data_IF_912252965882
#
_entry.id   IF_912252965882
#
_cell.length_a   1.000
_cell.length_b   1.000
_cell.length_c   1.000
_cell.angle_alpha   90.00
_cell.angle_beta   90.00
_cell.angle_gamma   90.00
#
_symmetry.space_group_name_H-M   'P 1'
#
loop_
_entity.id
_entity.type
_entity.pdbx_description
1 polymer ?
#
# COMPACT_ATOMS: atom_id res chain seq x y z
N UNK A 1 -11.36 17.27 9.48
CA UNK A 1 -10.31 18.07 8.73
C UNK A 1 -9.03 18.59 9.31
N UNK A 2 -8.29 17.97 8.26
CA UNK A 2 -6.62 18.16 8.70
C UNK A 2 -5.57 18.26 7.27
N UNK A 3 -6.32 18.73 6.66
CA UNK A 3 -5.80 19.15 4.80
C UNK A 3 -4.89 20.34 5.02
N UNK A 4 -3.79 19.92 4.88
CA UNK A 4 -2.76 20.96 5.20
C UNK A 4 -2.07 20.95 6.36
N UNK A 5 -2.05 19.97 7.13
CA UNK A 5 -2.26 20.35 8.57
C UNK A 5 -0.06 19.42 8.40
N UNK A 6 0.46 19.90 9.61
CA UNK A 6 2.37 19.12 9.71
C UNK A 6 1.91 18.29 10.90
N UNK A 7 1.91 16.76 10.83
CA UNK A 7 1.83 16.11 11.71
C UNK A 7 3.20 15.41 11.79
N UNK A 8 4.30 15.76 11.27
CA UNK A 8 5.69 15.10 11.43
C UNK A 8 6.37 14.64 12.61
N UNK A 9 6.44 13.12 12.60
CA UNK A 9 6.47 11.96 13.33
C UNK A 9 5.37 12.31 14.58
N UNK A 10 4.17 12.76 14.52
CA UNK A 10 3.32 12.65 15.58
C UNK A 10 2.80 10.95 15.81
N UNK A 11 2.21 10.70 16.66
CA UNK A 11 1.59 9.65 17.80
C UNK A 11 0.45 9.97 17.38
N UNK A 12 -0.41 8.75 16.33
CA UNK A 12 -2.00 8.94 16.01
C UNK A 12 -2.31 7.59 16.60
N UNK A 13 -1.41 7.20 17.47
CA UNK A 13 -2.40 5.62 18.40
C UNK A 13 -3.65 5.69 18.89
N UNK A 14 -4.20 4.96 18.90
CA UNK A 14 -5.86 5.04 19.37
C UNK A 14 -7.11 5.83 18.61
N UNK A 15 -6.07 6.35 17.89
CA UNK A 15 -7.58 7.81 17.46
C UNK A 15 -7.92 6.85 16.24
N UNK A 16 -9.58 7.83 15.97
CA UNK A 16 -10.21 7.40 14.79
C UNK A 16 -10.69 8.42 13.99
N UNK A 17 -10.24 8.15 13.09
CA UNK A 17 -9.58 9.12 11.33
C UNK A 17 -10.76 8.50 10.46
N UNK A 18 -11.55 7.85 10.26
CA UNK A 18 -12.68 7.77 9.34
C UNK A 18 -13.45 8.66 9.04
N UNK A 19 -13.27 8.68 7.85
CA UNK A 19 -13.51 9.56 6.84
C UNK A 19 -12.86 11.03 6.62
N UNK A 20 -11.95 11.47 7.45
CA UNK A 20 -10.83 12.43 7.70
C UNK A 20 -10.22 12.85 6.21
N UNK A 21 -9.69 14.31 5.83
CA UNK A 21 -9.30 14.56 5.05
C UNK A 21 -7.86 15.46 6.01
N UNK A 22 -6.86 14.08 4.96
CA UNK A 22 -5.78 14.40 5.26
C UNK A 22 -4.95 15.17 3.97
N UNK A 23 -5.37 16.05 2.91
CA UNK A 23 -5.22 16.34 1.55
C UNK A 23 -3.96 17.23 1.81
N UNK A 24 -2.99 17.42 0.71
CA UNK A 24 -1.59 17.75 1.24
C UNK A 24 -0.97 17.82 2.50
N UNK A 25 -1.10 17.28 3.79
CA UNK A 25 -0.92 17.22 4.78
C UNK A 25 0.69 16.59 4.76
N UNK A 26 1.11 16.52 6.11
CA UNK A 26 2.77 16.30 5.66
C UNK A 26 2.41 15.23 7.59
N UNK A 27 2.85 14.24 7.39
CA UNK A 27 2.30 12.84 7.85
C UNK A 27 3.92 12.04 8.01
N UNK A 28 5.26 13.07 7.68
CA UNK A 28 6.54 12.03 7.42
C UNK A 28 6.92 11.27 8.73
N UNK A 29 7.04 9.96 9.17
CA UNK A 29 7.34 9.09 10.13
C UNK A 29 6.41 8.98 11.15
N UNK A 30 4.79 9.47 10.83
CA UNK A 30 3.84 9.24 11.69
C UNK A 30 3.55 8.39 12.24
N UNK A 31 3.46 7.72 13.59
CA UNK A 31 3.11 6.31 14.09
C UNK A 31 1.89 6.42 14.18
N UNK A 32 0.98 5.28 13.19
CA UNK A 32 -0.30 5.16 13.76
C UNK A 32 -1.05 3.56 13.48
N UNK A 33 0.16 2.83 14.24
CA UNK A 33 -0.11 1.49 14.24
C UNK A 33 -0.82 0.96 14.99
N UNK A 34 -1.68 1.27 16.05
CA UNK A 34 -2.33 0.69 17.37
C UNK A 34 -3.53 1.41 17.83
N UNK A 35 -4.45 0.14 17.97
CA UNK A 35 -5.44 1.22 17.77
C UNK A 35 -6.59 2.13 16.98
N UNK A 36 -5.66 2.29 15.76
CA UNK A 36 -6.40 3.17 14.85
C UNK A 36 -7.40 3.14 13.50
N UNK A 37 -7.51 3.97 13.33
CA UNK A 37 -8.54 3.25 11.94
C UNK A 37 -8.49 4.47 10.81
N UNK A 38 -8.43 4.03 9.53
CA UNK A 38 -8.31 4.92 8.15
C UNK A 38 -9.34 5.04 7.34
N UNK A 39 -10.33 4.17 7.78
CA UNK A 39 -11.44 4.03 6.48
C UNK A 39 -11.80 4.99 6.41
N UNK A 40 -12.33 5.07 5.09
CA UNK A 40 -12.72 6.64 3.82
C UNK A 40 -11.78 7.28 3.92
N UNK A 41 -10.44 7.57 4.29
CA UNK A 41 -10.06 8.80 4.68
C UNK A 41 -8.91 9.05 3.07
N UNK A 42 -8.82 10.32 2.96
CA UNK A 42 -8.57 10.72 2.03
C UNK A 42 -7.21 11.62 2.53
N UNK A 43 -5.85 10.82 1.46
CA UNK A 43 -4.58 11.13 1.36
C UNK A 43 -4.12 11.98 0.45
N UNK A 44 -4.84 12.25 -0.27
CA UNK A 44 -4.42 13.15 -1.82
C UNK A 44 -3.89 14.23 -1.40
N UNK A 45 -2.35 13.51 -2.37
CA UNK A 45 -1.27 14.46 -2.12
C UNK A 45 -0.32 14.74 -1.16
N UNK A 46 -0.32 13.76 -0.28
CA UNK A 46 -0.36 14.18 1.43
C UNK A 46 1.27 13.23 1.64
N UNK A 47 2.32 13.86 2.26
CA UNK A 47 3.79 13.45 2.23
C UNK A 47 3.54 12.43 3.58
N UNK A 48 3.35 11.19 3.31
CA UNK A 48 3.68 9.71 4.22
C UNK A 48 4.80 9.28 4.31
N UNK A 49 6.08 9.50 3.89
CA UNK A 49 7.47 9.28 4.17
C UNK A 49 7.84 8.80 5.20
N UNK A 50 7.65 7.27 5.29
CA UNK A 50 8.27 6.49 6.58
C UNK A 50 7.29 6.50 7.37
N UNK A 51 5.80 6.52 7.24
CA UNK A 51 4.46 6.83 8.10
C UNK A 51 4.19 5.28 7.95
N UNK A 52 3.46 4.81 9.34
CA UNK A 52 3.22 3.45 9.23
C UNK A 52 1.78 3.82 10.10
N UNK A 53 0.97 2.91 9.02
CA UNK A 53 -0.52 3.07 9.54
C UNK A 53 -1.02 1.72 9.20
N UNK A 54 -2.11 1.57 10.28
CA UNK A 54 -2.98 0.39 10.38
C UNK A 54 -4.18 0.38 9.84
N UNK A 55 -5.13 -0.79 9.73
CA UNK A 55 -6.55 -0.80 9.46
C UNK A 55 -7.04 0.33 8.51
N UNK A 56 -6.29 0.57 7.49
CA UNK A 56 -6.20 1.33 6.31
C UNK A 56 -7.36 0.58 5.22
N UNK A 57 -8.21 1.00 4.81
CA UNK A 57 -9.80 0.54 4.17
C UNK A 57 -10.27 1.77 3.39
N UNK A 58 -10.94 1.52 2.19
CA UNK A 58 -11.45 2.65 1.33
C UNK A 58 -10.74 3.75 1.17
N UNK A 59 -9.02 4.28 1.35
CA UNK A 59 -8.71 5.34 1.27
C UNK A 59 -8.02 5.57 0.23
N UNK A 60 -8.01 6.75 -0.10
CA UNK A 60 -7.42 7.62 -1.22
C UNK A 60 -5.63 7.98 -1.28
N UNK A 61 -4.78 7.17 -2.08
CA UNK A 61 -3.66 7.80 -1.68
C UNK A 61 -3.39 8.34 -3.06
N UNK A 62 -4.75 9.07 -3.81
CA UNK A 62 -3.78 9.99 -4.74
C UNK A 62 -2.44 10.93 -5.33
N UNK A 63 -1.72 10.54 -5.90
CA UNK A 63 -0.37 11.31 -5.85
C UNK A 63 0.38 11.43 -4.67
N UNK A 64 -0.10 10.76 -3.55
CA UNK A 64 0.92 10.61 -2.31
C UNK A 64 2.34 10.20 -2.51
N UNK A 65 3.05 10.21 -1.50
CA UNK A 65 4.20 9.97 -1.06
C UNK A 65 4.49 9.39 -0.18
N UNK A 66 4.66 7.98 -0.81
CA UNK A 66 4.19 6.81 0.38
C UNK A 66 6.02 6.02 0.73
N UNK A 67 7.07 6.87 0.43
CA UNK A 67 8.25 6.53 0.26
C UNK A 67 8.57 5.88 1.78
N UNK A 68 9.37 4.44 1.60
CA UNK A 68 9.37 3.96 2.97
C UNK A 68 8.48 3.86 3.80
N UNK A 69 7.16 4.49 3.44
CA UNK A 69 6.21 3.60 4.76
C UNK A 69 5.24 2.49 4.96
N UNK A 70 5.25 2.01 5.60
CA UNK A 70 4.57 0.60 6.38
C UNK A 70 3.06 0.95 6.38
N UNK A 71 2.16 0.49 5.50
CA UNK A 71 0.41 -0.04 5.58
C UNK A 71 0.06 -0.91 5.54
N UNK A 72 -0.76 -1.22 6.53
CA UNK A 72 -1.45 -1.92 6.34
C UNK A 72 -2.80 -2.28 5.81
N UNK A 73 -3.43 -2.12 4.98
CA UNK A 73 -5.05 -2.20 4.13
C UNK A 73 -5.84 -3.67 4.22
N UNK A 74 -7.10 -3.21 4.74
CA UNK A 74 -7.78 -4.32 4.60
C UNK A 74 -8.86 -4.12 3.46
N UNK A 75 -9.25 -3.37 2.58
CA UNK A 75 -10.17 -3.53 1.93
C UNK A 75 -9.51 -2.31 0.48
N UNK A 76 -9.87 -1.80 -0.42
CA UNK A 76 -9.67 -1.54 -1.69
C UNK A 76 -9.23 -0.26 -1.45
N UNK A 77 -7.88 0.01 -2.03
CA UNK A 77 -7.15 1.45 -1.89
C UNK A 77 -6.87 2.31 -2.98
N UNK A 78 -6.77 2.87 -3.13
CA UNK A 78 -6.32 4.51 -4.46
C UNK A 78 -5.17 5.07 -4.47
N UNK A 79 -4.23 4.36 -5.33
CA UNK A 79 -2.88 4.62 -5.00
C UNK A 79 -2.44 5.50 -6.36
N UNK A 80 -3.39 6.06 -7.65
CA UNK A 80 -2.86 6.66 -9.00
C UNK A 80 -2.31 7.84 -8.59
N UNK A 81 -0.59 7.61 -9.10
CA UNK A 81 0.30 8.73 -9.49
C UNK A 81 0.86 8.90 -7.97
N UNK A 82 0.73 8.19 -7.27
CA UNK A 82 1.99 7.90 -5.81
C UNK A 82 2.84 7.13 -5.97
N UNK A 83 4.08 7.55 -5.37
CA UNK A 83 4.80 6.81 -5.09
C UNK A 83 5.48 6.17 -3.92
N UNK A 84 5.36 4.29 -3.72
CA UNK A 84 6.19 3.61 -3.31
C UNK A 84 7.18 3.37 -3.29
N UNK A 85 8.49 4.65 -3.16
CA UNK A 85 9.48 4.16 -3.22
C UNK A 85 9.93 3.35 -1.71
N UNK A 86 10.38 1.95 -2.14
CA UNK A 86 11.06 1.71 -0.39
C UNK A 86 9.74 1.33 0.67
N UNK A 87 9.16 1.71 -0.17
CA UNK A 87 7.26 1.70 0.80
C UNK A 87 7.12 -0.43 0.95
N UNK A 88 6.56 -0.36 2.08
CA UNK A 88 5.46 -1.46 2.92
C UNK A 88 4.12 -1.25 2.37
N UNK A 89 3.86 -2.52 1.57
CA UNK A 89 2.22 -2.93 1.16
C UNK A 89 1.36 -3.71 1.36
N UNK A 90 0.92 -3.92 2.63
CA UNK A 90 0.63 -5.10 3.12
C UNK A 90 -0.79 -5.83 3.24
N UNK A 91 -1.41 -6.50 2.95
CA UNK A 91 -3.01 -6.97 3.27
C UNK A 91 -2.81 -7.22 4.59
N UNK A 92 -3.77 -6.37 4.68
CA UNK A 92 -4.61 -6.52 6.53
C UNK A 92 -5.28 -7.65 6.69
N UNK A 93 -5.84 -8.10 8.19
CA UNK A 93 -7.16 -9.22 8.11
C UNK A 93 -7.85 -8.73 9.03
N UNK A 94 -9.48 -8.30 8.61
CA UNK A 94 -10.41 -8.14 9.29
C UNK A 94 -11.03 -9.11 10.27
N UNK A 95 -11.01 -9.12 11.25
CA UNK A 95 -11.22 -9.68 12.87
C UNK A 95 -10.69 -11.30 12.37
N UNK A 96 -9.43 -11.23 11.98
CA UNK A 96 -8.68 -12.13 11.62
C UNK A 96 -8.69 -12.94 10.82
N UNK A 97 -9.04 -12.43 9.82
CA UNK A 97 -9.80 -12.92 8.44
C UNK A 97 -9.31 -12.64 7.30
N UNK A 98 -8.70 -13.07 6.30
CA UNK A 98 -8.13 -11.98 5.21
C UNK A 98 -9.22 -12.37 4.23
N UNK A 99 -9.53 -11.19 3.33
CA UNK A 99 -10.58 -11.95 2.04
C UNK A 99 -9.90 -11.41 0.65
N UNK A 100 -10.21 -12.23 -0.48
CA UNK A 100 -9.54 -11.70 -1.78
C UNK A 100 -9.84 -10.53 -1.95
N UNK A 101 -8.74 -9.16 -2.24
CA UNK A 101 -8.17 -8.14 -2.58
C UNK A 101 -7.81 -7.65 -4.11
N UNK A 102 -8.00 -7.26 -4.85
CA UNK A 102 -7.30 -6.76 -5.99
C UNK A 102 -7.01 -5.18 -5.47
N UNK A 103 -5.36 -5.19 -6.40
CA UNK A 103 -4.85 -3.98 -6.42
C UNK A 103 -4.02 -4.07 -7.48
N UNK A 104 -4.21 -2.14 -8.11
CA UNK A 104 -3.49 -2.09 -9.81
C UNK A 104 -2.50 -1.15 -8.90
N UNK A 105 -0.89 -1.60 -9.45
CA UNK A 105 -0.20 -0.74 -9.67
C UNK A 105 0.90 -0.03 -10.48
N UNK A 106 -0.08 0.28 -11.74
CA UNK A 106 -0.18 0.61 -12.75
C UNK A 106 0.24 1.99 -13.10
N UNK A 107 1.72 2.25 -13.69
CA UNK A 107 2.55 3.36 -13.33
C UNK A 107 3.20 3.83 -12.34
N UNK A 108 2.96 3.07 -10.89
CA UNK A 108 3.90 3.52 -9.58
C UNK A 108 5.33 3.09 -9.57
N UNK A 109 5.75 4.16 -9.00
CA UNK A 109 7.60 3.87 -8.77
C UNK A 109 7.05 3.07 -7.48
N UNK A 110 7.08 1.50 -7.30
CA UNK A 110 7.74 0.74 -6.47
C UNK A 110 8.69 -0.10 -6.37
N UNK A 111 10.10 0.94 -6.89
CA UNK A 111 11.54 0.36 -6.57
C UNK A 111 11.33 0.22 -5.22
N UNK A 112 12.15 -1.15 -5.19
CA UNK A 112 12.43 -1.17 -3.75
C UNK A 112 11.42 -1.65 -2.64
N UNK A 113 10.47 -1.18 -3.22
CA UNK A 113 9.07 -1.77 -1.99
C UNK A 113 8.75 -3.49 -1.77
N UNK A 114 7.65 -3.72 -0.92
CA UNK A 114 7.37 -4.91 -0.92
C UNK A 114 5.94 -5.01 -0.53
N UNK A 115 5.29 -5.62 -1.52
CA UNK A 115 3.81 -5.72 -1.72
C UNK A 115 3.42 -7.23 -1.21
N UNK A 116 3.28 -7.11 -0.07
CA UNK A 116 2.48 -8.31 1.03
C UNK A 116 1.20 -9.35 0.81
N UNK A 117 0.92 -10.24 0.73
CA UNK A 117 -0.15 -10.17 0.93
C UNK A 117 -0.36 -11.54 2.44
N UNK A 118 -1.54 -11.96 2.75
CA UNK A 118 -1.59 -12.53 4.03
C UNK A 118 0.03 -13.54 4.15
N UNK A 119 0.32 -13.30 5.68
CA UNK A 119 1.75 -14.33 6.05
C UNK A 119 1.24 -16.09 5.72
N UNK A 120 0.45 -16.47 5.80
CA UNK A 120 -0.03 -17.70 5.71
C UNK A 120 -1.26 -18.15 4.83
N UNK A 121 -1.34 -19.03 4.08
CA UNK A 121 -2.52 -19.89 3.14
C UNK A 121 -1.85 -19.13 1.96
N UNK A 122 -3.60 -19.01 0.76
CA UNK A 122 -3.34 -18.68 -0.52
C UNK A 122 -2.45 -17.29 -0.82
N UNK A 123 -2.05 -16.75 -1.36
CA UNK A 123 -2.37 -15.47 -2.37
C UNK A 123 -3.39 -14.72 -2.39
N UNK A 124 -4.50 -14.67 -1.39
CA UNK A 124 -5.45 -13.58 -1.51
C UNK A 124 -5.30 -12.24 -2.19
N UNK A 125 -3.58 -11.01 -1.77
CA UNK A 125 -3.70 -10.14 -2.94
C UNK A 125 -3.45 -10.61 -4.01
N UNK A 126 -4.60 -10.43 -4.95
CA UNK A 126 -4.30 -10.38 -6.34
C UNK A 126 -3.69 -9.11 -7.37
N UNK A 127 -2.87 -9.06 -7.99
CA UNK A 127 -2.30 -7.95 -8.64
C UNK A 127 -2.74 -7.82 -9.88
N UNK A 128 -3.42 -7.11 -9.73
CA UNK A 128 -4.33 -6.96 -11.70
C UNK A 128 -3.67 -5.97 -13.13
N UNK A 129 -2.78 -4.89 -12.49
CA UNK A 129 -2.08 -4.63 -13.36
C UNK A 129 -0.52 -3.66 -13.23
N UNK A 130 0.32 -3.82 -13.94
CA UNK A 130 2.07 -3.40 -13.66
C UNK A 130 1.69 -2.49 -14.53
N UNK A 131 1.35 -2.53 -15.68
CA UNK A 131 1.57 -1.61 -16.79
C UNK A 131 2.37 -0.32 -16.50
N UNK A 132 3.52 0.21 -17.14
CA UNK A 132 4.39 1.29 -16.91
C UNK A 132 4.83 1.18 -15.30
N UNK A 133 4.99 0.22 -14.78
CA UNK A 133 5.46 0.33 -13.24
C UNK A 133 6.68 0.64 -13.06
N UNK A 134 7.91 0.84 -12.30
CA UNK A 134 8.87 1.04 -12.29
C UNK A 134 9.04 -0.25 -10.90
N UNK A 135 9.60 -1.33 -11.24
CA UNK A 135 10.01 -2.20 -10.32
C UNK A 135 11.01 -3.26 -9.93
N UNK A 136 12.19 -1.62 -10.02
CA UNK A 136 13.25 -2.28 -9.86
C UNK A 136 13.23 -3.15 -8.05
N UNK A 137 14.04 -4.36 -7.81
CA UNK A 137 14.40 -4.40 -6.87
C UNK A 137 13.52 -5.15 -6.02
N UNK A 138 11.82 -4.38 -6.46
CA UNK A 138 10.71 -4.68 -6.08
C UNK A 138 10.31 -6.29 -5.17
N UNK A 139 9.79 -6.32 -4.38
CA UNK A 139 9.43 -8.27 -3.58
C UNK A 139 7.95 -8.14 -3.29
N UNK A 140 7.51 -9.22 -4.26
CA UNK A 140 6.27 -10.17 -4.30
C UNK A 140 6.21 -11.02 -2.72
N UNK A 141 5.46 -11.19 -2.14
CA UNK A 141 5.12 -12.06 -1.21
C UNK A 141 4.15 -12.67 -0.71
N UNK A 142 3.67 -13.79 -1.25
CA UNK A 142 2.09 -14.31 -0.55
C UNK A 142 0.93 -13.47 -1.37
N UNK A 143 1.18 -13.03 -3.31
CA UNK A 143 0.06 -12.38 -3.93
C UNK A 143 0.43 -13.52 -5.31
N UNK A 144 -0.92 -13.06 -6.19
CA UNK A 144 -0.70 -13.44 -6.95
C UNK A 144 -1.01 -12.90 -7.92
N UNK A 145 0.07 -13.07 -8.87
CA UNK A 145 0.19 -12.06 -10.35
C UNK A 145 -0.22 -12.66 -11.59
N UNK A 146 -0.74 -14.23 -11.58
CA UNK A 146 -1.38 -14.64 -12.56
C UNK A 146 -1.91 -14.40 -13.85
N UNK A 147 -2.80 -13.30 -13.31
CA UNK A 147 -3.62 -12.36 -13.94
C UNK A 147 -2.95 -11.46 -14.40
N UNK A 148 -2.01 -10.43 -13.59
CA UNK A 148 -1.45 -8.84 -13.79
C UNK A 148 -1.13 -8.96 -15.44
N UNK A 149 -1.55 -7.97 -15.83
CA UNK A 149 -0.90 -6.89 -17.17
C UNK A 149 0.57 -6.59 -16.46
N UNK A 150 1.54 -7.30 -17.10
CA UNK A 150 2.47 -7.18 -16.97
C UNK A 150 3.52 -6.39 -18.50
N UNK A 151 2.65 -5.73 -19.25
CA UNK A 151 2.87 -5.91 -20.79
C UNK A 151 4.40 -4.39 -20.36
N UNK A 152 5.25 -4.49 -21.14
CA UNK A 152 6.31 -3.77 -21.02
C UNK A 152 7.11 -3.91 -19.83
N UNK A 153 6.77 -4.65 -18.89
CA UNK A 153 7.60 -4.07 -17.52
C UNK A 153 8.74 -5.34 -17.24
N UNK A 154 10.26 -4.78 -16.82
CA UNK A 154 10.73 -5.44 -16.87
C UNK A 154 10.90 -6.10 -15.37
N UNK A 155 10.45 -7.58 -15.16
CA UNK A 155 10.58 -8.38 -14.17
C UNK A 155 12.71 -8.99 -14.13
N UNK A 156 12.77 -8.43 -14.52
CA UNK A 156 14.63 -9.31 -14.74
C UNK A 156 15.03 -9.08 -12.83
N UNK A 157 14.76 -8.09 -12.61
CA UNK A 157 14.79 -7.18 -10.77
C UNK A 157 14.01 -7.48 -10.02
N UNK A 158 13.37 -8.21 -10.00
CA UNK A 158 11.92 -8.41 -8.81
C UNK A 158 12.10 -9.93 -8.67
N UNK A 159 11.87 -9.87 -6.90
CA UNK A 159 12.09 -11.02 -6.39
C UNK A 159 10.25 -11.74 -5.71
N UNK A 160 10.14 -12.93 -6.17
CA UNK A 160 9.27 -13.24 -5.53
C UNK A 160 9.48 -14.42 -4.61
N UNK A 161 8.79 -14.41 -3.74
CA UNK A 161 8.69 -15.18 -2.04
C UNK A 161 7.67 -16.22 -2.37
N UNK A 162 8.12 -17.24 -1.22
CA UNK A 162 7.17 -18.44 -0.86
C UNK A 162 5.29 -17.51 -1.26
N UNK A 163 4.78 -18.82 -2.03
CA UNK A 163 3.46 -18.65 -1.93
C UNK A 163 2.62 -17.57 -2.90
N UNK A 164 3.69 -16.65 -3.75
CA UNK A 164 3.85 -16.19 -4.42
C UNK A 164 3.54 -16.78 -5.88
N UNK A 165 2.01 -16.38 -6.85
CA UNK A 165 1.96 -17.05 -8.21
C UNK A 165 2.45 -16.10 -8.79
N UNK A 166 3.43 -16.70 -9.82
CA UNK A 166 3.99 -15.49 -10.83
C UNK A 166 2.93 -15.34 -12.02
N UNK A 167 3.57 -13.76 -13.04
CA UNK A 167 2.66 -13.93 -13.96
C UNK A 167 2.94 -15.47 -15.01
N UNK A 168 2.04 -16.21 -15.76
CA UNK A 168 1.70 -16.82 -16.50
C UNK A 168 2.66 -18.33 -15.76
N UNK A 169 2.38 -18.26 -14.35
CA UNK A 169 2.59 -19.73 -13.75
C UNK A 169 3.66 -20.19 -13.06
#
# INVERSE_FOLDING_TARGET
DLSGADLTAGNLDGANFDGASFRDAVLVGVGGSIGTSFVETDFTGADLRGAELSHVARANFTNANLGGADIDFEDTITLEGASLYSATLGQGSVGGTYRPLELSLAGLDIRQAWIRGPYQGEPLLVITDLRGATVENTRFNAVDLSSADVSGVDLSQVYFDEFSICPNG
#
